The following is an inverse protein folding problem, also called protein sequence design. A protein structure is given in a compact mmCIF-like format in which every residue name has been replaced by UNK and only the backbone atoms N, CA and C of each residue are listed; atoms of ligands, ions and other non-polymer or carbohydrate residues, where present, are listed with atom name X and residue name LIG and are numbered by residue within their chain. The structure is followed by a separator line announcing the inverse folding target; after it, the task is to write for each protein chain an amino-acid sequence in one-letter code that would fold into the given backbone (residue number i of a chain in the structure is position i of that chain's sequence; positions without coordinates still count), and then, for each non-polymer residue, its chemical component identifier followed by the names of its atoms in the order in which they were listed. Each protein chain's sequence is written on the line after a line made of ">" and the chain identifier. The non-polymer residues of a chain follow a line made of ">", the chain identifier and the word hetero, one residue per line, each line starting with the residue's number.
data_IF_826111773648
#
_entry.id   IF_826111773648
#
_cell.length_a   1.000
_cell.length_b   1.000
_cell.length_c   1.000
_cell.angle_alpha   90.00
_cell.angle_beta   90.00
_cell.angle_gamma   90.00
#
_symmetry.space_group_name_H-M   'P 1'
#
loop_
_entity.id
_entity.type
_entity.pdbx_description
1 polymer ?
#
# COMPACT_ATOMS: atom_id res chain seq x y z
N UNK A 1 -65.82 -1.72 6.73
CA UNK A 1 -64.55 -2.11 8.02
C UNK A 1 -63.87 -2.96 6.75
N UNK A 2 -63.71 -3.08 5.70
CA UNK A 2 -62.36 -3.74 5.07
C UNK A 2 -61.25 -2.86 4.60
N UNK A 3 -61.06 -1.50 4.39
CA UNK A 3 -60.50 -0.56 3.81
C UNK A 3 -59.38 -0.16 4.80
N UNK A 4 -59.87 -0.25 5.78
CA UNK A 4 -58.69 0.53 7.36
C UNK A 4 -57.56 -0.98 7.25
N UNK A 5 -58.24 -2.49 6.88
CA UNK A 5 -57.55 -3.15 7.55
C UNK A 5 -56.22 -3.10 6.17
N UNK A 6 -56.40 -3.00 4.96
CA UNK A 6 -55.74 -2.71 3.83
C UNK A 6 -54.94 -2.23 4.08
N UNK A 7 -54.80 -0.66 4.61
CA UNK A 7 -53.84 -0.02 4.66
C UNK A 7 -52.85 -0.25 5.81
N UNK A 8 -53.36 -0.87 7.54
CA UNK A 8 -52.86 -1.27 8.11
C UNK A 8 -51.62 -2.47 7.10
N UNK A 9 -52.17 -3.71 6.87
CA UNK A 9 -50.92 -4.57 6.08
C UNK A 9 -49.89 -4.11 5.01
N UNK A 10 -50.37 -2.66 4.34
CA UNK A 10 -49.45 -1.69 3.68
C UNK A 10 -48.60 -1.29 4.59
N UNK A 11 -48.90 -0.57 5.94
CA UNK A 11 -47.88 -0.18 6.16
C UNK A 11 -46.90 -1.32 6.83
N UNK A 12 -47.54 -1.82 7.37
CA UNK A 12 -46.81 -3.61 7.92
C UNK A 12 -45.90 -3.92 7.21
N UNK A 13 -45.77 -4.51 5.93
CA UNK A 13 -45.18 -5.08 4.66
C UNK A 13 -44.06 -3.54 4.71
N UNK A 14 -44.30 -2.32 4.55
CA UNK A 14 -43.46 -0.91 3.85
C UNK A 14 -42.60 -0.98 5.61
N UNK A 15 -43.00 -1.18 6.72
CA UNK A 15 -42.30 -1.31 8.01
C UNK A 15 -40.97 -2.76 7.92
N UNK A 16 -41.85 -3.53 7.48
CA UNK A 16 -40.63 -5.01 7.23
C UNK A 16 -39.96 -4.88 6.41
N UNK A 17 -39.97 -3.94 5.10
CA UNK A 17 -39.08 -3.61 4.19
C UNK A 17 -38.29 -2.69 4.69
N UNK A 18 -38.25 -1.87 5.34
CA UNK A 18 -37.67 -0.73 5.79
C UNK A 18 -36.91 -1.02 6.62
N UNK A 19 -37.14 -2.28 7.76
CA UNK A 19 -36.10 -2.49 8.78
C UNK A 19 -34.99 -3.58 7.73
N UNK A 20 -35.29 -4.22 7.29
CA UNK A 20 -34.69 -5.40 6.21
C UNK A 20 -33.76 -4.63 5.32
N UNK A 21 -34.27 -3.56 4.99
CA UNK A 21 -33.07 -2.35 4.40
C UNK A 21 -32.35 -1.68 5.21
N UNK A 22 -32.90 -1.56 6.45
CA UNK A 22 -31.37 -0.37 7.49
C UNK A 22 -30.86 -1.77 7.86
N UNK A 23 -31.22 -3.23 8.32
CA UNK A 23 -30.16 -4.14 8.65
C UNK A 23 -29.04 -4.91 7.39
N UNK A 24 -29.76 -4.50 6.40
CA UNK A 24 -28.55 -4.41 5.31
C UNK A 24 -27.03 -3.47 5.37
N UNK A 25 -28.02 -2.16 5.28
CA UNK A 25 -27.30 -1.31 5.63
C UNK A 25 -26.09 -0.78 6.65
N UNK A 26 -26.84 -1.95 7.66
CA UNK A 26 -26.06 -1.70 8.89
C UNK A 26 -24.72 -2.79 8.76
N UNK A 27 -25.00 -3.91 8.20
CA UNK A 27 -24.43 -5.30 8.07
C UNK A 27 -23.11 -4.55 6.82
N UNK A 28 -23.64 -3.97 5.77
CA UNK A 28 -22.71 -3.47 4.63
C UNK A 28 -21.97 -2.41 5.38
N UNK A 29 -22.37 -1.71 6.28
CA UNK A 29 -21.52 -0.74 6.92
C UNK A 29 -20.34 -1.03 8.29
N UNK A 30 -20.77 -2.15 9.14
CA UNK A 30 -19.92 -3.06 9.28
C UNK A 30 -18.88 -3.75 8.51
N UNK A 31 -19.28 -4.31 8.00
CA UNK A 31 -18.46 -5.49 6.58
C UNK A 31 -17.33 -4.18 6.48
N UNK A 32 -17.73 -2.72 5.84
CA UNK A 32 -17.09 -2.21 5.50
C UNK A 32 -16.27 -1.60 6.26
N UNK A 33 -16.84 -1.43 7.01
CA UNK A 33 -15.39 -1.15 8.19
C UNK A 33 -14.97 -1.84 9.13
N UNK A 34 -15.40 -3.10 9.22
CA UNK A 34 -14.45 -4.51 9.20
C UNK A 34 -12.88 -4.71 8.03
N UNK A 35 -13.46 -4.39 7.12
CA UNK A 35 -12.48 -3.77 5.59
C UNK A 35 -11.23 -2.96 5.84
N UNK A 36 -12.32 -1.79 6.35
CA UNK A 36 -11.44 -0.67 6.87
C UNK A 36 -9.93 -0.83 8.47
N UNK A 37 -10.55 -1.65 9.08
CA UNK A 37 -9.29 -2.70 10.08
C UNK A 37 -8.21 -2.69 8.87
N UNK A 38 -7.71 -1.95 8.33
CA UNK A 38 -6.35 -2.07 6.90
C UNK A 38 -5.90 -3.58 7.86
N UNK A 39 -5.84 -4.35 6.88
CA UNK A 39 -5.03 -5.72 6.95
C UNK A 39 -3.34 -4.66 6.70
N UNK A 40 -3.01 -4.78 7.67
CA UNK A 40 -1.29 -4.30 7.79
C UNK A 40 -0.90 -4.67 6.68
N UNK A 41 -0.35 -4.17 5.94
CA UNK A 41 0.57 -4.83 4.93
C UNK A 41 1.73 -5.35 5.33
N UNK A 42 1.94 -6.52 5.32
CA UNK A 42 3.34 -7.43 5.38
C UNK A 42 4.58 -6.92 5.76
N UNK A 43 5.28 -6.43 6.13
CA UNK A 43 6.60 -5.70 6.39
C UNK A 43 7.30 -6.21 5.40
N UNK A 44 7.94 -5.94 4.45
CA UNK A 44 9.35 -6.29 3.26
C UNK A 44 10.58 -5.19 3.80
N UNK A 45 11.76 -6.07 4.10
CA UNK A 45 12.83 -5.75 3.84
C UNK A 45 13.65 -5.89 2.79
N UNK A 46 14.41 -5.08 1.73
CA UNK A 46 15.17 -5.66 0.44
C UNK A 46 15.85 -5.00 0.58
N UNK A 47 16.85 -5.32 0.62
CA UNK A 47 18.62 -5.02 0.20
C UNK A 47 19.24 -5.54 -1.41
N UNK A 48 18.94 -4.38 -2.23
CA UNK A 48 19.46 -4.56 -3.81
C UNK A 48 21.27 -3.54 -3.77
N UNK A 49 21.68 -4.67 -4.10
CA UNK A 49 23.81 -4.24 -3.81
C UNK A 49 23.49 -3.97 -5.41
N UNK A 50 23.89 -2.38 -5.50
CA UNK A 50 24.65 -1.71 -6.93
C UNK A 50 25.60 -2.17 -7.39
N UNK A 51 25.70 -2.37 -8.65
CA UNK A 51 26.80 -3.13 -9.38
C UNK A 51 26.92 -2.21 -10.53
N UNK A 52 27.79 -1.39 -10.73
CA UNK A 52 28.24 -0.59 -11.87
C UNK A 52 28.36 -1.09 -13.22
N UNK A 53 29.06 -2.46 -13.28
CA UNK A 53 28.76 -3.31 -14.65
C UNK A 53 27.69 -4.03 -14.93
N UNK A 54 26.32 -3.66 -14.29
CA UNK A 54 24.99 -4.10 -14.69
C UNK A 54 24.60 -2.93 -15.72
N UNK A 55 24.47 -3.07 -16.78
CA UNK A 55 23.56 -1.96 -17.73
C UNK A 55 22.30 -1.67 -17.86
N UNK A 56 21.77 -3.08 -16.78
CA UNK A 56 20.37 -3.23 -16.43
C UNK A 56 19.62 -2.96 -15.15
N UNK A 57 20.63 -2.12 -14.58
CA UNK A 57 20.39 -2.12 -13.26
C UNK A 57 18.91 -1.05 -13.10
N UNK A 58 19.41 0.09 -13.62
CA UNK A 58 18.13 1.15 -13.67
C UNK A 58 16.34 0.45 -13.92
N UNK A 59 16.38 -0.15 -15.38
CA UNK A 59 15.57 -1.08 -15.51
C UNK A 59 14.78 -2.15 -14.69
N UNK A 60 15.90 -2.73 -14.33
CA UNK A 60 15.46 -3.83 -13.17
C UNK A 60 14.83 -3.26 -11.88
N UNK A 61 14.90 -2.20 -11.47
CA UNK A 61 15.15 -1.55 -10.24
C UNK A 61 13.51 -1.14 -10.48
N UNK A 62 13.33 -0.32 -11.44
CA UNK A 62 12.07 0.24 -11.87
C UNK A 62 10.80 -0.82 -12.00
N UNK A 63 10.82 -1.47 -12.47
CA UNK A 63 10.38 -2.87 -12.84
C UNK A 63 9.85 -3.64 -11.57
N UNK A 64 10.93 -3.65 -10.22
CA UNK A 64 10.93 -3.88 -9.32
C UNK A 64 10.09 -3.30 -8.31
N UNK A 65 10.25 -1.79 -8.40
CA UNK A 65 9.37 -0.73 -7.45
C UNK A 65 8.00 -0.53 -8.06
N UNK A 66 7.91 -1.15 -9.44
CA UNK A 66 6.80 -1.24 -10.26
C UNK A 66 5.63 -2.45 -10.05
N UNK A 67 6.18 -3.52 -9.50
CA UNK A 67 5.97 -4.70 -9.66
C UNK A 67 4.48 -5.08 -8.51
N UNK A 68 3.25 -5.57 -8.73
CA UNK A 68 2.50 -5.80 -8.01
C UNK A 68 2.46 -6.65 -6.60
N UNK A 69 4.28 -7.81 -6.74
CA UNK A 69 4.60 -8.10 -5.05
C UNK A 69 5.03 -6.79 -4.78
N UNK A 70 5.81 -6.29 -4.75
CA UNK A 70 5.97 -4.71 -3.88
C UNK A 70 5.07 -4.17 -3.30
N UNK A 71 4.15 -4.10 -4.21
CA UNK A 71 2.56 -3.35 -4.31
C UNK A 71 2.15 -4.01 -2.60
N UNK A 72 1.53 -5.35 -2.75
CA UNK A 72 1.31 -5.65 -1.80
C UNK A 72 2.13 -5.41 -0.48
N UNK A 73 2.94 -5.55 -0.49
CA UNK A 73 3.90 -5.06 1.08
C UNK A 73 3.75 -3.51 1.55
N UNK A 74 4.34 -3.79 2.57
CA UNK A 74 5.14 -1.92 3.41
C UNK A 74 6.47 -2.61 3.25
N UNK A 75 6.53 -1.92 1.92
CA UNK A 75 8.38 -2.66 1.40
C UNK A 75 9.18 -1.28 1.60
N UNK A 76 9.95 -1.25 2.69
CA UNK A 76 11.34 -1.09 2.58
C UNK A 76 12.66 -1.24 1.90
N UNK A 77 12.96 -0.45 0.84
CA UNK A 77 13.87 -0.74 -0.02
C UNK A 77 15.66 0.02 -0.04
N UNK A 78 16.15 -0.85 0.23
CA UNK A 78 17.46 -0.07 -0.01
C UNK A 78 18.15 -0.78 -0.77
N UNK A 79 18.91 0.65 -1.54
CA UNK A 79 19.90 0.56 -2.82
C UNK A 79 21.16 0.51 -1.54
N UNK A 80 22.25 -0.65 -1.95
CA UNK A 80 23.33 -0.66 -0.97
C UNK A 80 24.68 -0.25 -2.02
N UNK A 81 25.37 0.33 -1.82
CA UNK A 81 26.59 0.91 -2.77
C UNK A 81 28.05 0.22 -2.11
N UNK A 82 28.69 -0.46 -2.94
CA UNK A 82 29.64 -1.25 -2.32
C UNK A 82 31.09 -0.53 -2.63
N UNK A 83 31.09 0.44 -3.47
CA UNK A 83 32.77 1.31 -4.39
C UNK A 83 32.53 2.75 -3.27
N UNK A 84 31.39 3.12 -2.81
CA UNK A 84 31.59 4.77 -2.05
C UNK A 84 32.17 5.75 -3.37
N UNK A 85 31.34 5.49 -4.45
CA UNK A 85 32.39 6.57 -5.70
C UNK A 85 31.44 7.76 -5.33
N UNK A 86 31.60 8.84 -5.48
CA UNK A 86 30.80 9.78 -5.55
C UNK A 86 29.98 10.26 -6.83
N UNK A 87 30.75 9.69 -8.17
CA UNK A 87 29.90 9.76 -9.22
C UNK A 87 28.30 8.11 -9.41
N UNK A 88 28.81 7.31 -8.60
CA UNK A 88 27.73 6.13 -8.19
C UNK A 88 27.15 6.82 -7.66
N UNK A 89 27.06 7.58 -6.36
CA UNK A 89 26.09 8.07 -5.34
C UNK A 89 25.36 9.32 -6.10
N UNK A 90 26.21 10.33 -6.77
CA UNK A 90 24.86 11.13 -7.61
C UNK A 90 24.37 10.86 -8.84
N UNK A 91 24.74 9.47 -9.38
CA UNK A 91 24.11 9.02 -9.99
C UNK A 91 22.55 8.13 -9.42
N UNK A 92 22.59 7.17 -8.55
CA UNK A 92 21.76 6.82 -7.55
C UNK A 92 20.72 7.79 -7.34
N UNK A 93 21.32 9.35 -6.71
CA UNK A 93 20.51 9.60 -5.66
C UNK A 93 19.71 10.83 -7.59
N UNK A 94 20.39 10.95 -8.35
CA UNK A 94 19.13 11.29 -9.73
C UNK A 94 18.18 10.01 -10.30
N UNK A 95 18.54 8.69 -10.25
CA UNK A 95 17.74 7.76 -10.07
C UNK A 95 16.17 7.42 -9.26
N UNK A 96 17.27 7.92 -7.81
CA UNK A 96 15.63 8.07 -6.97
C UNK A 96 15.04 9.18 -7.40
N UNK A 97 15.42 9.98 -7.60
CA UNK A 97 14.68 11.42 -7.88
C UNK A 97 13.58 10.97 -9.34
N UNK A 98 13.87 10.38 -10.41
CA UNK A 98 13.34 9.95 -11.30
C UNK A 98 12.69 8.94 -11.16
N UNK A 99 12.54 7.67 -10.28
CA UNK A 99 11.78 6.98 -9.64
C UNK A 99 10.72 7.65 -8.23
N UNK A 100 10.47 8.54 -7.90
CA UNK A 100 10.12 9.10 -7.52
C UNK A 100 10.38 8.57 -5.87
N UNK A 101 11.14 8.57 -5.63
CA UNK A 101 11.59 8.25 -4.19
C UNK A 101 11.51 6.41 -3.33
N UNK A 102 10.56 6.05 -4.22
CA UNK A 102 10.71 4.72 -3.97
C UNK A 102 11.66 4.03 -2.85
N UNK A 103 13.14 4.51 -3.33
CA UNK A 103 13.92 3.23 -1.82
C UNK A 103 14.78 4.67 -1.27
N UNK A 104 15.48 4.01 -0.65
CA UNK A 104 16.89 4.63 0.53
C UNK A 104 18.14 3.98 -0.29
N UNK A 105 19.29 4.77 -0.31
CA UNK A 105 20.71 4.82 -1.04
C UNK A 105 21.08 4.41 0.76
N UNK A 106 21.91 3.27 0.67
CA UNK A 106 22.68 2.75 1.48
C UNK A 106 24.19 3.05 1.61
N UNK A 107 25.12 3.70 2.34
CA UNK A 107 26.51 3.17 2.53
C UNK A 107 27.33 2.34 2.71
N UNK A 108 27.96 0.74 2.21
CA UNK A 108 28.46 0.09 2.66
C UNK A 108 29.83 0.54 3.75
N UNK A 109 29.38 0.59 5.08
CA UNK A 109 30.95 0.70 6.08
C UNK A 109 30.71 2.37 6.78
N UNK A 110 29.54 3.25 6.79
CA UNK A 110 28.72 4.08 7.55
C UNK A 110 28.57 3.48 8.52
N UNK A 111 29.04 3.64 9.70
CA UNK A 111 28.21 3.41 10.74
C UNK A 111 27.01 4.48 11.18
N UNK A 112 25.90 3.81 11.87
CA UNK A 112 24.69 4.50 12.33
C UNK A 112 25.20 5.99 13.35
N UNK A 113 25.02 7.33 12.08
CA UNK A 113 25.12 8.84 12.83
C UNK A 113 23.58 8.90 13.27
N UNK A 114 23.17 8.11 14.16
CA UNK A 114 21.93 8.42 14.74
C UNK A 114 21.43 10.36 15.10
N UNK A 115 21.13 10.91 14.36
CA UNK A 115 20.65 11.97 15.19
C UNK A 115 19.61 12.02 15.63
N UNK A 116 19.78 12.75 16.90
CA UNK A 116 18.78 12.98 18.15
C UNK A 116 17.75 13.68 17.84
#
# INVERSE_FOLDING_TARGET
>A
MQVLTQYGELIAAAAVILVTLAGIIAITLIVGKAGKTRAKKPQMKVTILYDPDCECFEYQLERFLCSRDVCCFEADIAVEEPASDQDSEMWLCELKKKLGGGFRIVKRGGGTVGEN
#
